data_IF_692789930506
#
_entry.id   IF_692789930506
#
_cell.length_a   1.000
_cell.length_b   1.000
_cell.length_c   1.000
_cell.angle_alpha   90.00
_cell.angle_beta   90.00
_cell.angle_gamma   90.00
#
_symmetry.space_group_name_H-M   'P 1'
#
loop_
_entity.id
_entity.type
_entity.pdbx_description
1 polymer ?
#
# COMPACT_ATOMS: atom_id res chain seq x y z
N UNK A 1 42.93 -2.62 30.64
CA UNK A 1 41.86 -1.48 30.37
C UNK A 1 42.21 -0.56 29.32
N UNK A 2 43.50 -0.23 28.67
CA UNK A 2 43.35 0.72 28.10
C UNK A 2 42.81 0.86 26.47
N UNK A 3 43.14 -0.12 25.98
CA UNK A 3 42.46 -1.05 24.65
C UNK A 3 41.27 -0.90 24.48
N UNK A 4 40.05 -0.94 25.40
CA UNK A 4 38.74 -0.79 25.67
C UNK A 4 38.29 0.79 25.25
N UNK A 5 38.86 1.28 26.10
CA UNK A 5 38.69 2.79 25.61
C UNK A 5 39.17 3.66 24.36
N UNK A 6 40.08 2.98 23.87
CA UNK A 6 40.88 3.02 22.39
C UNK A 6 39.39 2.73 21.58
N UNK A 7 39.03 1.44 21.47
CA UNK A 7 37.89 1.03 21.13
C UNK A 7 37.09 1.75 20.98
N UNK A 8 36.21 2.18 22.02
CA UNK A 8 35.60 3.14 22.20
C UNK A 8 35.40 4.05 21.60
N UNK A 9 36.38 4.85 21.65
CA UNK A 9 37.09 6.79 21.03
C UNK A 9 36.77 6.17 19.59
N UNK A 10 37.48 5.30 18.83
CA UNK A 10 36.92 5.03 17.65
C UNK A 10 35.79 4.61 17.05
N UNK A 11 35.21 3.76 17.68
CA UNK A 11 33.49 3.80 17.52
C UNK A 11 33.16 5.39 17.63
N UNK A 12 33.07 5.46 17.88
CA UNK A 12 32.41 7.49 18.62
C UNK A 12 32.66 8.14 17.58
N UNK A 13 34.42 8.30 16.98
CA UNK A 13 34.60 8.85 16.00
C UNK A 13 33.99 8.38 14.78
N UNK A 14 33.87 7.05 14.32
CA UNK A 14 33.97 6.12 13.16
C UNK A 14 32.24 7.05 13.01
N UNK A 15 30.95 6.54 14.26
CA UNK A 15 29.58 6.75 14.47
C UNK A 15 29.22 8.41 14.03
N UNK A 16 30.23 9.42 14.51
CA UNK A 16 29.95 10.98 14.26
C UNK A 16 30.56 11.04 12.95
N UNK A 17 31.48 10.45 12.09
CA UNK A 17 31.35 10.65 10.66
C UNK A 17 30.28 9.87 10.00
N UNK A 18 29.88 8.95 10.40
CA UNK A 18 28.81 8.76 9.34
C UNK A 18 27.76 9.21 9.73
N UNK A 19 26.85 10.02 10.85
CA UNK A 19 25.84 10.91 11.29
C UNK A 19 26.25 12.23 10.34
N UNK A 20 27.38 12.85 10.19
CA UNK A 20 27.78 14.04 9.23
C UNK A 20 27.31 13.37 8.13
N UNK A 21 28.02 12.80 7.80
CA UNK A 21 27.47 12.32 5.90
C UNK A 21 25.84 12.10 5.97
N UNK A 22 25.46 11.47 6.47
CA UNK A 22 23.93 11.10 6.46
C UNK A 22 23.51 12.41 6.12
N UNK A 23 23.42 13.60 7.66
CA UNK A 23 22.85 14.73 7.97
C UNK A 23 23.38 15.36 6.06
N UNK A 24 24.76 15.47 5.84
CA UNK A 24 24.86 16.24 4.24
C UNK A 24 24.26 15.70 3.58
N UNK A 25 24.01 14.26 3.13
CA UNK A 25 22.68 13.45 2.01
C UNK A 25 21.48 13.87 2.33
N UNK A 26 21.13 14.11 3.59
CA UNK A 26 20.07 14.69 3.51
C UNK A 26 19.70 15.82 3.64
N UNK A 27 20.67 16.95 3.77
CA UNK A 27 20.58 18.46 3.22
C UNK A 27 20.75 18.48 1.78
N UNK A 28 21.17 17.12 1.27
CA UNK A 28 21.40 17.61 -0.28
C UNK A 28 19.95 17.49 -1.09
N UNK A 29 19.85 16.04 -0.45
CA UNK A 29 18.45 15.61 -0.94
C UNK A 29 17.10 16.56 -0.82
N UNK A 30 16.91 17.74 0.40
CA UNK A 30 15.80 18.11 0.58
C UNK A 30 16.12 19.39 0.27
N UNK A 31 17.84 20.05 -0.40
CA UNK A 31 17.66 21.09 -0.96
C UNK A 31 17.69 20.93 -2.91
N UNK A 32 17.87 19.83 -3.08
CA UNK A 32 17.01 18.85 -4.40
C UNK A 32 16.01 19.33 -4.63
N UNK A 33 15.31 18.56 -3.68
CA UNK A 33 13.55 18.73 -4.09
C UNK A 33 13.21 20.07 -4.33
N UNK A 34 13.86 21.17 -3.89
CA UNK A 34 13.64 22.46 -3.98
C UNK A 34 13.89 22.91 -5.23
N UNK A 35 15.02 22.48 -5.83
CA UNK A 35 15.81 23.24 -6.83
C UNK A 35 14.98 22.28 -8.15
N UNK A 36 14.26 20.97 -7.74
CA UNK A 36 13.56 20.20 -8.69
C UNK A 36 12.04 20.87 -9.37
N UNK A 37 11.71 21.75 -8.53
CA UNK A 37 10.28 22.14 -8.66
C UNK A 37 10.42 23.28 -10.28
N UNK A 38 11.66 22.59 -11.26
CA UNK A 38 11.76 23.09 -12.42
C UNK A 38 12.34 22.05 -12.97
N UNK A 39 11.39 21.53 -13.55
CA UNK A 39 11.53 20.22 -14.66
C UNK A 39 12.01 18.80 -14.28
N UNK A 40 10.76 18.06 -14.17
CA UNK A 40 10.78 16.36 -15.13
C UNK A 40 11.72 15.43 -13.82
N UNK A 41 10.23 15.48 -12.99
CA UNK A 41 10.45 13.58 -12.25
C UNK A 41 8.76 13.33 -11.97
N UNK A 42 8.10 13.08 -13.45
CA UNK A 42 6.65 12.74 -13.32
C UNK A 42 6.31 11.21 -12.57
N UNK A 43 7.70 10.53 -11.50
CA UNK A 43 7.65 9.42 -11.08
C UNK A 43 7.72 9.16 -9.88
N UNK A 44 8.04 9.82 -8.56
CA UNK A 44 8.05 9.38 -7.52
C UNK A 44 6.65 10.96 -6.20
N UNK A 45 5.99 10.77 -7.16
CA UNK A 45 4.49 11.88 -6.41
C UNK A 45 3.37 11.30 -6.26
N UNK A 46 3.11 10.12 -6.04
CA UNK A 46 1.91 8.94 -5.67
C UNK A 46 1.17 9.49 -4.67
N UNK A 47 2.06 9.58 -3.45
CA UNK A 47 1.81 9.61 -2.24
C UNK A 47 0.93 11.12 -1.60
N UNK A 48 0.61 12.18 -2.66
CA UNK A 48 0.12 13.73 -2.21
C UNK A 48 -0.56 13.56 -3.47
N UNK A 49 -1.62 13.35 -4.00
CA UNK A 49 -2.97 13.15 -4.41
C UNK A 49 -3.89 13.69 -2.39
N UNK A 50 -3.71 14.43 -2.04
CA UNK A 50 -4.58 15.43 -1.93
C UNK A 50 -5.76 14.73 -1.05
N UNK A 51 -5.59 14.77 0.73
CA UNK A 51 -7.14 15.32 1.28
C UNK A 51 -6.98 16.46 1.02
N UNK A 52 -8.42 16.53 0.50
CA UNK A 52 -9.58 17.91 1.23
C UNK A 52 -10.94 16.52 0.78
N UNK A 53 -11.31 16.31 1.80
CA UNK A 53 -12.48 16.34 2.04
C UNK A 53 -13.61 15.86 1.02
N UNK A 54 -13.70 14.93 0.62
CA UNK A 54 -14.70 14.44 -0.52
C UNK A 54 -15.57 13.47 -0.09
N UNK A 55 -16.59 13.90 0.81
CA UNK A 55 -17.83 13.16 1.73
C UNK A 55 -18.38 12.56 0.36
N UNK A 56 -18.32 13.53 -0.57
CA UNK A 56 -19.57 12.84 -2.11
C UNK A 56 -18.70 11.57 -2.92
N UNK A 57 -17.57 11.37 -3.17
CA UNK A 57 -16.43 10.62 -3.56
C UNK A 57 -16.76 9.55 -2.41
N UNK A 58 -16.27 9.81 -1.35
CA UNK A 58 -15.89 8.75 -0.31
C UNK A 58 -17.59 7.72 -0.66
N UNK A 59 -18.69 8.29 -0.54
CA UNK A 59 -20.04 7.84 -0.79
C UNK A 59 -20.42 7.27 -2.02
N UNK A 60 -19.64 7.77 -3.33
CA UNK A 60 -19.97 7.54 -4.64
C UNK A 60 -19.24 5.76 -4.44
N UNK A 61 -17.55 6.21 -3.81
CA UNK A 61 -16.86 4.74 -3.66
C UNK A 61 -17.67 3.62 -3.08
N UNK A 62 -18.40 4.10 -1.87
CA UNK A 62 -19.39 3.33 -1.29
C UNK A 62 -20.11 2.59 -2.21
N UNK A 63 -21.00 3.14 -2.67
CA UNK A 63 -22.12 2.85 -3.95
C UNK A 63 -21.75 1.69 -4.86
N UNK A 64 -20.54 2.32 -5.00
CA UNK A 64 -19.39 1.46 -6.38
C UNK A 64 -19.07 -0.02 -5.66
N UNK A 65 -18.69 0.50 -4.61
CA UNK A 65 -18.30 -0.48 -3.77
C UNK A 65 -19.51 -1.88 -3.38
N UNK A 66 -20.71 -1.36 -2.97
CA UNK A 66 -21.58 -2.23 -2.69
C UNK A 66 -22.29 -2.80 -3.86
N UNK A 67 -22.27 -2.30 -4.79
CA UNK A 67 -22.78 -2.61 -6.06
C UNK A 67 -21.43 -3.89 -6.64
N UNK A 68 -20.67 -3.62 -6.23
CA UNK A 68 -19.48 -4.67 -7.16
C UNK A 68 -19.86 -5.89 -6.25
N UNK A 69 -19.65 -5.48 -4.72
CA UNK A 69 -20.35 -6.76 -3.69
C UNK A 69 -21.13 -7.46 -4.34
N UNK A 70 -22.76 -7.19 -4.58
CA UNK A 70 -23.98 -7.64 -4.83
C UNK A 70 -23.79 -8.68 -6.15
N UNK A 71 -22.74 -8.56 -6.38
CA UNK A 71 -22.43 -9.37 -7.41
C UNK A 71 -21.96 -10.79 -7.47
N UNK A 72 -21.33 -10.92 -6.17
CA UNK A 72 -20.76 -11.91 -5.17
C UNK A 72 -21.92 -12.84 -4.05
N UNK A 73 -21.65 -14.18 -4.08
CA UNK A 73 -22.16 -14.97 -3.61
C UNK A 73 -22.07 -14.30 -2.05
N UNK A 74 -23.08 -14.59 -1.00
CA UNK A 74 -22.77 -14.05 0.65
C UNK A 74 -21.60 -14.79 1.03
N UNK A 75 -21.18 -16.15 0.62
CA UNK A 75 -19.85 -16.56 1.22
C UNK A 75 -18.61 -15.93 0.50
N UNK A 76 -18.60 -15.51 -0.77
CA UNK A 76 -17.73 -14.86 -1.68
C UNK A 76 -17.31 -13.43 -0.78
N UNK A 77 -18.35 -12.60 -0.61
CA UNK A 77 -18.70 -11.30 0.00
C UNK A 77 -17.68 -11.51 1.07
N UNK A 78 -18.41 -12.41 2.26
CA UNK A 78 -17.20 -12.31 3.18
C UNK A 78 -15.70 -12.70 3.13
N UNK A 79 -15.98 -13.20 2.22
CA UNK A 79 -13.91 -13.89 2.18
C UNK A 79 -12.98 -12.23 1.16
N UNK A 80 -13.71 -11.83 0.15
CA UNK A 80 -13.32 -10.22 0.03
C UNK A 80 -13.13 -9.25 0.70
N UNK A 81 -14.16 -9.34 1.65
CA UNK A 81 -14.20 -8.08 2.52
C UNK A 81 -13.23 -8.95 3.59
N UNK A 82 -12.74 -9.72 4.47
CA UNK A 82 -11.94 -10.16 4.87
C UNK A 82 -10.26 -10.38 4.46
N UNK A 83 -10.16 -10.31 3.19
CA UNK A 83 -8.67 -10.58 3.09
C UNK A 83 -8.29 -9.19 1.46
N UNK A 84 -9.12 -9.01 1.33
CA UNK A 84 -8.87 -7.21 0.33
C UNK A 84 -9.40 -6.24 1.26
N UNK A 85 -10.53 -5.94 1.51
CA UNK A 85 -10.41 -4.98 2.24
C UNK A 85 -9.87 -4.32 3.48
N UNK A 86 -10.05 -5.71 4.35
CA UNK A 86 -9.37 -5.47 5.49
C UNK A 86 -8.30 -6.67 5.96
N UNK A 87 -7.41 -6.50 4.30
CA UNK A 87 -6.31 -6.72 4.77
C UNK A 87 -5.25 -7.79 5.24
N UNK A 88 -6.56 -9.00 5.70
CA UNK A 88 -6.23 -10.08 6.63
C UNK A 88 -5.48 -11.10 5.75
N UNK A 89 -4.84 -11.83 6.52
CA UNK A 89 -3.62 -13.05 5.62
C UNK A 89 -4.83 -13.95 5.53
N UNK A 90 -4.75 -15.11 4.07
CA UNK A 90 -5.89 -16.10 4.33
C UNK A 90 -5.90 -17.24 4.88
N UNK A 91 -5.01 -17.10 5.97
CA UNK A 91 -4.91 -18.08 6.82
C UNK A 91 -5.66 -17.87 8.43
N UNK A 92 -5.69 -16.59 8.86
CA UNK A 92 -6.98 -15.68 9.68
C UNK A 92 -8.30 -16.18 8.61
N UNK A 93 -8.80 -15.67 7.71
CA UNK A 93 -9.99 -15.76 7.11
C UNK A 93 -10.19 -16.93 6.96
N UNK A 94 -9.45 -18.10 6.91
CA UNK A 94 -9.80 -19.76 7.06
C UNK A 94 -10.18 -20.32 8.66
N UNK A 95 -9.65 -19.61 8.97
CA UNK A 95 -9.79 -19.83 10.86
C UNK A 95 -10.86 -19.13 11.07
N UNK A 96 -11.04 -18.12 11.03
CA UNK A 96 -12.38 -17.52 11.04
C UNK A 96 -13.66 -18.19 10.04
N UNK A 97 -13.83 -18.58 9.51
CA UNK A 97 -14.98 -18.97 8.66
C UNK A 97 -14.84 -20.54 8.43
N UNK A 98 -13.94 -21.29 9.19
CA UNK A 98 -14.11 -22.87 9.22
C UNK A 98 -13.52 -23.33 8.14
N UNK A 99 -12.79 -22.73 7.16
CA UNK A 99 -12.17 -23.26 5.94
C UNK A 99 -11.35 -23.85 6.04
N UNK A 100 -10.54 -24.62 4.48
CA UNK A 100 -8.95 -24.49 4.77
C UNK A 100 -8.64 -23.47 3.84
N UNK A 101 -6.95 -22.94 4.05
CA UNK A 101 -6.59 -21.91 3.62
C UNK A 101 -6.86 -21.80 2.02
N UNK A 102 -6.60 -23.60 1.23
CA UNK A 102 -7.17 -23.27 -0.17
C UNK A 102 -8.32 -23.38 -0.35
N UNK A 103 -9.26 -23.59 0.17
CA UNK A 103 -10.40 -23.00 -0.08
C UNK A 103 -10.47 -21.73 -0.26
N UNK A 104 -10.40 -20.85 0.54
CA UNK A 104 -10.20 -19.41 1.24
C UNK A 104 -9.66 -18.71 -0.33
N UNK A 105 -8.47 -19.05 -0.69
CA UNK A 105 -7.75 -18.43 -1.77
C UNK A 105 -8.54 -18.64 -3.03
N UNK A 106 -9.15 -20.14 -3.41
CA UNK A 106 -10.00 -20.02 -4.48
C UNK A 106 -11.52 -19.87 -4.81
N UNK A 107 -11.56 -19.22 -3.32
CA UNK A 107 -13.16 -18.49 -3.60
C UNK A 107 -12.78 -17.10 -3.78
N UNK A 108 -11.48 -16.21 -3.30
CA UNK A 108 -11.02 -15.36 -3.33
C UNK A 108 -11.01 -15.03 -5.01
N UNK A 109 -10.06 -15.86 -5.77
CA UNK A 109 -10.18 -15.66 -6.83
C UNK A 109 -11.18 -16.02 -7.65
N UNK A 110 -12.49 -16.75 -7.68
CA UNK A 110 -13.16 -17.24 -8.20
C UNK A 110 -14.13 -15.55 -8.01
N UNK A 111 -14.20 -14.91 -7.24
CA UNK A 111 -15.22 -13.89 -6.79
C UNK A 111 -14.23 -12.84 -7.21
N UNK A 112 -12.81 -12.34 -7.54
CA UNK A 112 -12.02 -11.34 -8.46
C UNK A 112 -12.62 -11.51 -9.46
N UNK A 113 -12.25 -12.79 -10.06
CA UNK A 113 -12.67 -13.39 -11.61
C UNK A 113 -13.66 -12.93 -12.05
N UNK A 114 -14.83 -13.14 -11.03
CA UNK A 114 -16.21 -12.46 -11.06
C UNK A 114 -16.26 -11.42 -11.57
N UNK A 115 -15.90 -10.05 -10.59
CA UNK A 115 -15.90 -8.72 -10.47
C UNK A 115 -14.65 -8.44 -11.63
N UNK A 116 -13.78 -8.67 -12.17
CA UNK A 116 -13.27 -8.36 -13.75
C UNK A 116 -14.39 -8.74 -14.80
N UNK A 117 -14.94 -9.84 -14.73
CA UNK A 117 -15.70 -10.09 -16.03
C UNK A 117 -16.89 -8.93 -16.22
N UNK A 118 -17.20 -8.53 -14.79
CA UNK A 118 -18.95 -7.28 -14.88
C UNK A 118 -17.16 -5.66 -15.12
N UNK A 119 -16.98 -5.86 -14.59
CA UNK A 119 -15.85 -4.12 -14.74
C UNK A 119 -14.68 -3.80 -16.21
N UNK A 120 -14.17 -5.10 -16.52
CA UNK A 120 -13.53 -5.15 -17.96
C UNK A 120 -14.32 -5.12 -18.97
N UNK A 121 -15.78 -5.61 -18.98
CA UNK A 121 -16.31 -5.02 -20.02
C UNK A 121 -17.09 -3.56 -20.34
N UNK A 122 -16.59 -2.45 -19.29
CA UNK A 122 -16.96 -1.48 -19.43
C UNK A 122 -15.83 -0.59 -19.78
N UNK A 123 -14.75 -1.37 -21.13
CA UNK A 123 -14.27 -0.37 -21.23
C UNK A 123 -14.72 0.97 -21.94
N UNK A 124 -14.40 1.94 -22.07
CA UNK A 124 -15.66 3.03 -22.47
C UNK A 124 -15.31 2.63 -24.17
N UNK A 125 -16.10 2.79 -24.81
CA UNK A 125 -16.29 2.94 -25.99
C UNK A 125 -15.46 4.34 -26.82
N UNK A 126 -14.39 4.72 -26.53
CA UNK A 126 -14.00 5.91 -26.87
C UNK A 126 -13.81 5.59 -28.41
N UNK A 127 -14.87 6.45 -29.26
CA UNK A 127 -15.42 7.11 -30.36
C UNK A 127 -14.52 8.53 -30.37
#
# INVERSE_FOLDING_TARGET
>A
MAWFITGLRHEAIRLAKKHKRLREHELLILNDLISQDAEDEVTEMLDTIATTNDVLLEVEDSVFLQEALSLLTPQQQKVITATVLEGRPENEAAIRFGMSQPAVHQMKERALNKLKKHFVLDKPTGK
#
